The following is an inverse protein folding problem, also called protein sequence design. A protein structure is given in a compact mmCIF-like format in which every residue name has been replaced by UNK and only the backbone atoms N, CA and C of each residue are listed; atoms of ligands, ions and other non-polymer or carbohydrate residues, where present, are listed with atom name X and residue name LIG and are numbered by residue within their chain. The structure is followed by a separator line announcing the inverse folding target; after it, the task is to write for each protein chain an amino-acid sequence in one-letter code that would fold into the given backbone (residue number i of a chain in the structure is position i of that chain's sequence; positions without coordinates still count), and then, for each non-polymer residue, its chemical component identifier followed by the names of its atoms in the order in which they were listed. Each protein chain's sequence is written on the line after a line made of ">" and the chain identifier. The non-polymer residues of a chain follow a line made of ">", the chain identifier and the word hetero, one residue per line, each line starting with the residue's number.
data_IF_080970316652
#
_entry.id   IF_080970316652
#
_cell.length_a   1.000
_cell.length_b   1.000
_cell.length_c   1.000
_cell.angle_alpha   90.00
_cell.angle_beta   90.00
_cell.angle_gamma   90.00
#
_symmetry.space_group_name_H-M   'P 1'
#
loop_
_entity.id
_entity.type
_entity.pdbx_description
1 polymer ?
#
# COMPACT_ATOMS: atom_id res chain seq x y z
N UNK A 1 1.38 4.01 -63.13
CA UNK A 1 3.14 4.99 -62.78
C UNK A 1 3.09 5.29 -61.25
N UNK A 2 3.11 4.66 -59.87
CA UNK A 2 3.63 5.19 -58.52
C UNK A 2 3.12 6.10 -57.97
N UNK A 3 2.93 5.88 -56.80
CA UNK A 3 3.33 4.67 -55.57
C UNK A 3 2.24 5.32 -54.71
N UNK A 4 1.64 4.40 -53.80
CA UNK A 4 2.40 3.77 -52.42
C UNK A 4 2.02 4.25 -51.35
N UNK A 5 1.39 3.51 -50.26
CA UNK A 5 1.83 3.80 -48.65
C UNK A 5 0.23 2.78 -48.20
N UNK A 6 1.37 2.02 -47.69
CA UNK A 6 0.69 1.77 -45.79
C UNK A 6 -0.54 2.03 -45.57
N UNK A 7 -1.96 0.99 -45.18
CA UNK A 7 -1.84 0.09 -43.71
C UNK A 7 -2.95 -0.53 -43.75
N UNK A 8 -2.73 -1.78 -42.59
CA UNK A 8 -3.19 -2.90 -42.20
C UNK A 8 -3.95 -3.00 -41.29
N UNK A 9 -5.31 -3.60 -41.21
CA UNK A 9 -6.12 -3.99 -40.12
C UNK A 9 -7.85 -3.83 -40.76
N UNK A 10 -8.45 -4.91 -40.44
CA UNK A 10 -10.02 -5.11 -39.98
C UNK A 10 -10.31 -6.56 -41.34
N UNK A 11 -10.66 -7.91 -40.08
CA UNK A 11 -11.17 -8.32 -39.27
C UNK A 11 -12.86 -8.50 -39.93
N UNK A 12 -12.98 -9.43 -40.28
CA UNK A 12 -14.04 -9.79 -40.70
C UNK A 12 -14.75 -10.73 -39.94
N UNK A 13 -15.92 -10.20 -39.17
CA UNK A 13 -16.94 -10.90 -38.07
C UNK A 13 -18.11 -11.93 -39.10
N UNK A 14 -17.98 -13.45 -38.72
CA UNK A 14 -18.70 -13.98 -39.06
C UNK A 14 -19.04 -15.62 -37.84
N UNK A 15 -19.58 -15.42 -36.95
CA UNK A 15 -20.85 -15.93 -36.62
C UNK A 15 -20.52 -17.73 -36.09
N UNK A 16 -20.56 -18.31 -34.94
CA UNK A 16 -21.92 -18.45 -33.72
C UNK A 16 -22.62 -19.59 -34.25
N UNK A 17 -22.29 -20.70 -33.53
CA UNK A 17 -23.27 -21.40 -33.50
C UNK A 17 -22.49 -22.52 -32.06
N UNK A 18 -23.20 -22.06 -30.96
CA UNK A 18 -24.33 -22.16 -30.10
C UNK A 18 -23.37 -23.62 -29.45
N UNK A 19 -23.54 -23.26 -27.53
CA UNK A 19 -24.40 -23.52 -26.94
C UNK A 19 -24.01 -25.02 -26.04
N UNK A 20 -23.66 -24.87 -24.68
CA UNK A 20 -24.38 -25.01 -23.56
C UNK A 20 -23.48 -25.31 -22.30
N UNK A 21 -24.08 -24.76 -20.75
CA UNK A 21 -23.91 -25.24 -19.94
C UNK A 21 -22.37 -25.06 -19.17
N UNK A 22 -22.73 -23.91 -18.14
CA UNK A 22 -21.97 -24.13 -16.85
C UNK A 22 -20.68 -24.64 -16.19
N UNK A 23 -20.08 -24.11 -15.49
CA UNK A 23 -18.10 -24.11 -15.35
C UNK A 23 -17.67 -24.90 -14.74
N UNK A 24 -16.22 -25.14 -14.05
CA UNK A 24 -15.61 -25.60 -13.19
C UNK A 24 -14.16 -25.49 -13.68
N UNK A 25 -13.63 -24.81 -12.68
CA UNK A 25 -11.78 -25.44 -12.12
C UNK A 25 -11.03 -25.20 -13.24
N UNK A 26 -9.91 -24.82 -13.49
CA UNK A 26 -8.37 -25.19 -13.78
C UNK A 26 -7.92 -23.82 -12.94
N UNK A 27 -7.00 -24.35 -12.00
CA UNK A 27 -6.27 -24.01 -11.28
C UNK A 27 -5.45 -25.04 -11.84
N UNK A 28 -4.10 -24.48 -12.25
CA UNK A 28 -3.06 -25.28 -12.86
C UNK A 28 -1.77 -25.21 -11.82
N UNK A 29 -1.90 -26.36 -10.88
CA UNK A 29 -0.73 -26.76 -9.87
C UNK A 29 0.52 -27.18 -10.97
N UNK A 30 1.48 -26.75 -10.64
CA UNK A 30 2.62 -27.08 -11.04
C UNK A 30 3.73 -27.33 -10.34
N UNK A 31 3.31 -28.97 -10.17
CA UNK A 31 4.42 -29.40 -9.21
C UNK A 31 4.22 -31.33 -9.47
N UNK A 32 4.70 -31.35 -10.52
CA UNK A 32 5.43 -33.02 -10.92
C UNK A 32 7.08 -33.26 -10.37
N UNK A 33 7.13 -34.02 -9.42
CA UNK A 33 8.39 -34.41 -8.84
C UNK A 33 9.02 -35.40 -9.71
N UNK A 34 10.18 -35.11 -10.20
CA UNK A 34 11.17 -35.66 -11.04
C UNK A 34 11.13 -37.02 -10.19
N UNK A 35 11.17 -38.28 -11.24
CA UNK A 35 11.35 -39.46 -11.32
C UNK A 35 13.33 -39.44 -11.42
N UNK A 36 13.58 -40.47 -10.22
CA UNK A 36 14.70 -41.00 -10.81
C UNK A 36 15.00 -42.05 -10.43
N UNK A 37 15.56 -43.08 -11.35
CA UNK A 37 15.69 -43.94 -11.61
C UNK A 37 16.06 -45.43 -10.85
N UNK A 38 15.58 -46.40 -11.26
CA UNK A 38 16.21 -47.94 -10.68
C UNK A 38 17.30 -48.51 -10.23
N UNK A 39 17.85 -48.56 -9.34
CA UNK A 39 18.97 -49.52 -9.30
C UNK A 39 18.23 -51.37 -8.79
N UNK A 40 18.48 -51.87 -9.18
CA UNK A 40 18.53 -53.30 -9.27
C UNK A 40 19.53 -53.69 -8.55
N UNK A 41 19.82 -54.69 -7.53
CA UNK A 41 20.83 -55.52 -6.98
C UNK A 41 20.21 -56.45 -6.05
N UNK A 42 20.43 -57.28 -6.96
CA UNK A 42 20.33 -58.75 -6.62
C UNK A 42 20.67 -59.54 -4.94
N UNK A 43 19.86 -60.09 -4.10
CA UNK A 43 20.39 -61.04 -3.06
C UNK A 43 19.33 -62.12 -2.83
N UNK A 44 19.12 -63.35 -3.05
CA UNK A 44 19.12 -64.21 -2.26
C UNK A 44 17.94 -64.73 -1.81
N UNK A 45 16.95 -65.31 -1.89
CA UNK A 45 16.32 -66.47 -1.04
C UNK A 45 17.09 -66.88 -0.16
N UNK A 46 16.69 -66.89 1.11
CA UNK A 46 16.82 -67.46 2.28
C UNK A 46 15.67 -68.57 3.00
N UNK A 47 15.57 -69.58 2.89
CA UNK A 47 14.74 -70.51 3.19
C UNK A 47 14.62 -70.75 4.96
N UNK A 48 13.02 -70.41 5.81
CA UNK A 48 12.85 -70.37 7.08
C UNK A 48 11.87 -69.45 7.49
N UNK A 49 10.48 -70.55 7.34
CA UNK A 49 9.74 -69.94 8.43
C UNK A 49 10.06 -70.44 9.64
N UNK A 50 9.31 -69.75 10.34
CA UNK A 50 8.50 -70.34 11.16
C UNK A 50 7.35 -68.82 11.66
N UNK A 51 6.25 -69.53 12.97
CA UNK A 51 5.39 -69.30 13.24
C UNK A 51 4.48 -67.83 13.27
N UNK A 52 3.09 -68.01 12.32
CA UNK A 52 1.79 -66.93 12.79
C UNK A 52 1.68 -67.13 13.64
N UNK A 53 1.75 -65.71 14.32
CA UNK A 53 1.51 -65.24 15.44
C UNK A 53 0.41 -64.43 15.27
N UNK A 54 -1.11 -64.93 16.37
CA UNK A 54 -2.23 -64.25 15.71
C UNK A 54 -2.21 -62.35 15.19
N UNK A 55 -3.35 -62.87 14.46
CA UNK A 55 -2.83 -60.61 13.83
C UNK A 55 -3.81 -60.25 14.67
N UNK A 56 -3.21 -59.33 15.32
CA UNK A 56 -3.43 -57.83 15.80
C UNK A 56 -4.11 -57.05 15.20
N UNK A 57 -5.23 -56.36 15.46
CA UNK A 57 -5.78 -55.70 14.22
C UNK A 57 -5.35 -54.08 13.49
N UNK A 58 -4.25 -54.46 13.04
CA UNK A 58 -3.61 -53.46 11.60
C UNK A 58 -4.45 -52.20 11.65
N UNK A 59 -5.93 -52.99 11.26
CA UNK A 59 -6.98 -52.06 10.44
C UNK A 59 -7.31 -51.30 11.38
N UNK A 60 -7.23 -50.87 12.71
CA UNK A 60 -7.98 -49.67 13.31
C UNK A 60 -6.91 -48.82 13.57
N UNK A 61 -5.50 -49.08 13.42
CA UNK A 61 -4.28 -48.31 13.75
C UNK A 61 -4.08 -47.40 12.75
N UNK A 62 -4.02 -47.79 10.78
CA UNK A 62 -4.26 -46.64 10.38
C UNK A 62 -5.14 -45.66 9.87
N UNK A 63 -6.34 -46.46 10.14
CA UNK A 63 -7.69 -45.35 9.85
C UNK A 63 -7.38 -44.09 10.83
N UNK A 64 -6.98 -44.73 12.21
CA UNK A 64 -6.86 -43.63 13.27
C UNK A 64 -5.87 -42.38 12.97
N UNK A 65 -4.52 -43.08 11.99
CA UNK A 65 -3.52 -41.88 11.44
C UNK A 65 -4.11 -41.03 10.80
N UNK A 66 -4.93 -41.34 9.74
CA UNK A 66 -5.39 -40.66 8.30
C UNK A 66 -6.55 -39.39 8.77
N UNK A 67 -7.60 -40.18 9.72
CA UNK A 67 -8.24 -39.31 10.15
C UNK A 67 -7.85 -37.98 11.21
N UNK A 68 -6.76 -38.61 12.40
CA UNK A 68 -5.61 -37.17 12.78
C UNK A 68 -4.88 -36.63 12.00
N UNK A 69 -4.86 -36.96 10.50
CA UNK A 69 -3.51 -36.01 9.92
C UNK A 69 -4.18 -35.27 8.76
N UNK A 70 -6.00 -35.74 8.90
CA UNK A 70 -6.97 -35.15 8.06
C UNK A 70 -7.58 -34.38 8.72
N UNK A 71 -7.69 -34.32 10.00
CA UNK A 71 -8.65 -33.50 11.26
C UNK A 71 -6.99 -32.37 11.42
N UNK A 72 -6.00 -32.48 11.43
CA UNK A 72 -4.92 -31.46 12.19
C UNK A 72 -4.37 -30.73 10.91
N UNK A 73 -4.67 -31.09 9.65
CA UNK A 73 -4.06 -30.82 8.50
C UNK A 73 -4.34 -29.39 8.52
N UNK A 74 -6.10 -28.77 8.61
CA UNK A 74 -6.22 -27.27 8.27
C UNK A 74 -5.93 -26.76 9.46
N UNK A 75 -6.24 -27.20 10.68
CA UNK A 75 -5.50 -26.78 11.81
C UNK A 75 -4.00 -26.47 11.90
N UNK A 76 -3.52 -27.21 11.98
CA UNK A 76 -1.72 -26.92 11.74
C UNK A 76 -1.55 -25.62 10.59
N UNK A 77 -2.14 -25.78 9.57
CA UNK A 77 -2.17 -25.13 8.27
C UNK A 77 -2.60 -23.50 8.91
N UNK A 78 -3.66 -23.65 10.18
CA UNK A 78 -3.81 -22.59 10.18
C UNK A 78 -3.16 -21.79 11.41
N UNK A 79 -2.32 -22.80 12.23
CA UNK A 79 -1.35 -22.13 12.95
C UNK A 79 0.37 -22.04 12.69
N UNK A 80 0.22 -22.35 11.59
CA UNK A 80 1.96 -21.98 11.12
C UNK A 80 1.53 -20.82 10.02
N UNK A 81 0.29 -20.82 9.41
CA UNK A 81 -0.46 -19.73 9.05
C UNK A 81 0.32 -18.39 9.80
N UNK A 82 -0.04 -18.33 11.08
CA UNK A 82 -0.36 -17.23 11.85
C UNK A 82 1.55 -17.01 12.56
N UNK A 83 2.24 -17.96 12.79
CA UNK A 83 3.15 -18.02 13.17
C UNK A 83 4.31 -17.06 11.96
N UNK A 84 4.38 -17.65 10.78
CA UNK A 84 4.73 -16.45 10.03
C UNK A 84 4.06 -15.70 9.25
N UNK A 85 3.28 -14.79 10.11
CA UNK A 85 2.79 -13.91 9.87
C UNK A 85 2.75 -12.94 10.76
N UNK A 86 2.94 -13.34 12.54
CA UNK A 86 3.86 -12.51 12.87
C UNK A 86 5.67 -12.70 13.39
N UNK A 87 5.90 -13.42 12.33
CA UNK A 87 7.49 -13.24 12.19
C UNK A 87 7.96 -12.07 11.03
N UNK A 88 6.85 -12.05 10.59
CA UNK A 88 6.59 -10.76 9.34
C UNK A 88 6.14 -9.37 10.24
N UNK A 89 5.49 -9.30 10.80
CA UNK A 89 4.94 -8.49 11.96
C UNK A 89 6.09 -7.99 12.77
N UNK A 90 6.61 -9.09 13.02
CA UNK A 90 8.12 -8.82 14.27
C UNK A 90 9.21 -7.86 13.49
N UNK A 91 9.33 -8.16 12.32
CA UNK A 91 10.13 -7.81 11.16
C UNK A 91 10.19 -6.29 10.96
N UNK A 92 8.70 -5.92 10.58
CA UNK A 92 8.31 -4.81 10.80
C UNK A 92 8.50 -3.54 11.46
N UNK A 93 8.17 -4.15 12.92
CA UNK A 93 8.49 -3.17 14.23
C UNK A 93 9.99 -3.39 14.39
N UNK A 94 10.43 -4.07 14.19
CA UNK A 94 12.06 -4.00 14.32
C UNK A 94 12.94 -2.82 13.37
N UNK A 95 12.72 -3.05 12.04
CA UNK A 95 12.53 -2.30 11.12
C UNK A 95 12.20 -0.65 11.34
N UNK A 96 11.17 -0.76 11.73
CA UNK A 96 10.52 0.71 12.69
C UNK A 96 11.39 1.31 13.55
N UNK A 97 11.34 0.50 14.43
CA UNK A 97 12.23 1.14 15.82
C UNK A 97 13.56 0.97 15.12
N UNK A 98 14.31 0.54 14.72
CA UNK A 98 15.85 0.61 14.15
C UNK A 98 16.09 1.93 12.96
N UNK A 99 15.11 2.21 12.53
CA UNK A 99 15.07 2.98 11.69
C UNK A 99 14.39 5.01 12.34
N UNK A 100 13.65 4.66 13.53
CA UNK A 100 14.11 5.53 14.02
C UNK A 100 14.61 6.22 15.12
N UNK A 101 15.18 4.97 15.37
CA UNK A 101 16.18 5.22 16.73
C UNK A 101 17.89 5.77 15.50
N UNK A 102 17.90 4.80 14.75
CA UNK A 102 19.16 5.96 13.86
C UNK A 102 18.90 7.19 13.20
N UNK A 103 17.77 7.45 12.74
CA UNK A 103 17.26 8.70 12.51
C UNK A 103 17.24 10.22 13.65
N UNK A 104 16.68 9.55 15.01
CA UNK A 104 16.94 9.92 16.15
C UNK A 104 18.39 10.30 16.44
N UNK A 105 19.15 9.16 16.38
CA UNK A 105 20.27 9.24 17.04
C UNK A 105 21.38 10.11 16.06
N UNK A 106 21.06 9.86 14.92
CA UNK A 106 22.12 10.47 14.05
C UNK A 106 21.51 12.23 13.44
N UNK A 107 20.49 12.54 13.91
CA UNK A 107 20.27 14.16 14.14
C UNK A 107 20.49 14.81 14.93
N UNK A 108 20.67 13.86 16.63
CA UNK A 108 21.60 14.29 18.17
C UNK A 108 22.83 14.40 17.47
N UNK A 109 23.14 13.65 16.80
CA UNK A 109 24.97 13.56 16.42
C UNK A 109 25.19 14.52 15.63
N UNK A 110 24.01 15.30 14.71
CA UNK A 110 24.69 16.17 13.44
C UNK A 110 25.28 15.46 12.58
N UNK A 111 25.46 14.49 12.06
CA UNK A 111 26.36 13.66 11.41
C UNK A 111 25.16 13.38 10.32
N UNK A 112 24.20 13.73 10.09
CA UNK A 112 22.67 13.22 8.89
C UNK A 112 23.08 13.69 7.46
N UNK A 113 23.16 12.86 6.68
CA UNK A 113 23.55 12.99 5.17
C UNK A 113 22.52 14.06 4.64
N UNK A 114 22.23 14.88 4.95
CA UNK A 114 21.49 16.08 4.37
C UNK A 114 21.39 15.99 3.00
N UNK A 115 22.27 15.67 2.53
CA UNK A 115 22.30 16.12 0.74
C UNK A 115 21.72 14.62 -0.05
N UNK A 116 21.96 13.35 0.79
CA UNK A 116 21.19 12.51 0.40
C UNK A 116 19.40 12.59 1.24
N UNK A 117 19.29 12.98 1.82
CA UNK A 117 17.71 13.57 2.36
C UNK A 117 17.34 13.91 1.19
N UNK A 118 18.08 15.62 0.76
CA UNK A 118 17.08 16.67 0.01
C UNK A 118 16.82 15.73 -1.21
N UNK A 119 17.74 15.03 -1.64
CA UNK A 119 17.72 14.53 -2.94
C UNK A 119 16.50 13.26 -3.24
N UNK A 120 16.43 12.78 -2.19
CA UNK A 120 15.22 11.84 -2.06
C UNK A 120 14.03 12.37 -1.85
N UNK A 121 13.73 13.94 -0.91
CA UNK A 121 12.85 14.80 -1.24
C UNK A 121 12.47 15.42 -2.70
N UNK A 122 13.88 15.46 -2.87
CA UNK A 122 13.13 16.17 -4.49
C UNK A 122 12.15 14.59 -5.31
N UNK A 123 13.06 13.67 -5.60
CA UNK A 123 12.73 12.50 -5.90
C UNK A 123 11.31 12.18 -5.48
N UNK A 124 10.83 12.37 -4.78
CA UNK A 124 9.61 11.90 -3.60
C UNK A 124 8.78 12.88 -4.30
N UNK A 125 9.13 14.37 -4.15
CA UNK A 125 7.79 15.22 -4.81
C UNK A 125 7.99 15.05 -6.08
N UNK A 126 8.84 15.15 -7.20
CA UNK A 126 9.13 14.88 -8.46
C UNK A 126 7.71 13.82 -8.94
N UNK A 127 7.74 12.38 -8.22
CA UNK A 127 6.92 11.70 -8.41
C UNK A 127 5.68 11.76 -7.97
N UNK A 128 5.37 12.66 -7.06
CA UNK A 128 3.76 12.64 -6.55
C UNK A 128 3.31 14.06 -6.78
N UNK A 129 3.87 15.07 -7.55
CA UNK A 129 3.73 16.19 -7.05
C UNK A 129 2.16 16.81 -8.41
N UNK A 130 2.53 15.96 -9.66
CA UNK A 130 1.56 15.76 -10.90
C UNK A 130 0.71 15.32 -10.66
N UNK A 131 0.62 13.51 -10.15
CA UNK A 131 -0.52 12.97 -10.07
C UNK A 131 -1.00 13.63 -8.69
N UNK A 132 -0.60 14.55 -8.09
CA UNK A 132 -1.11 15.42 -6.44
C UNK A 132 -1.84 16.18 -7.27
N UNK A 133 -1.64 16.94 -8.41
CA UNK A 133 -2.30 18.26 -8.89
C UNK A 133 -3.35 17.66 -9.61
N UNK A 134 -3.37 16.39 -10.57
CA UNK A 134 -4.27 16.05 -11.65
C UNK A 134 -5.63 15.37 -10.47
N UNK A 135 -5.40 14.91 -9.52
CA UNK A 135 -6.22 14.05 -8.66
C UNK A 135 -6.62 15.11 -7.46
N UNK A 136 -6.26 16.39 -7.13
CA UNK A 136 -6.79 17.25 -6.27
C UNK A 136 -7.68 18.18 -7.20
N UNK A 137 -7.35 18.67 -8.10
CA UNK A 137 -8.27 19.21 -9.17
C UNK A 137 -9.97 18.61 -9.33
N UNK A 138 -10.37 17.34 -9.86
CA UNK A 138 -11.02 16.62 -9.66
C UNK A 138 -11.82 16.47 -8.89
N UNK A 139 -11.08 16.27 -7.72
CA UNK A 139 -11.65 15.74 -6.08
C UNK A 139 -12.32 17.42 -5.21
N UNK A 140 -11.59 18.44 -5.74
CA UNK A 140 -12.16 19.24 -5.05
C UNK A 140 -13.45 19.66 -6.07
N UNK A 141 -13.49 19.63 -7.18
CA UNK A 141 -14.89 20.23 -7.83
C UNK A 141 -15.96 19.18 -7.34
N UNK A 142 -15.33 17.73 -7.31
CA UNK A 142 -16.52 16.44 -6.96
C UNK A 142 -16.97 17.13 -5.41
N UNK A 143 -16.31 17.57 -4.55
CA UNK A 143 -16.91 18.12 -3.28
C UNK A 143 -17.89 19.00 -3.38
N UNK A 144 -16.83 20.16 -4.05
CA UNK A 144 -17.91 21.04 -4.08
C UNK A 144 -18.97 21.11 -4.70
N UNK A 145 -19.45 20.23 -5.87
CA UNK A 145 -20.34 20.13 -6.26
C UNK A 145 -21.43 19.40 -5.47
N UNK A 146 -21.08 17.98 -4.68
CA UNK A 146 -21.92 17.41 -4.10
C UNK A 146 -22.33 18.20 -3.07
N UNK A 147 -21.08 18.60 -1.84
CA UNK A 147 -21.64 19.62 -0.95
C UNK A 147 -22.72 20.96 -1.01
N UNK A 148 -22.39 21.08 -2.25
CA UNK A 148 -22.84 22.86 -2.77
C UNK A 148 -24.55 22.39 -3.16
N UNK A 149 -24.59 21.09 -3.74
CA UNK A 149 -26.31 20.41 -4.08
C UNK A 149 -27.35 20.57 -2.57
N UNK A 150 -26.44 19.70 -2.30
CA UNK A 150 -27.17 19.22 -0.52
C UNK A 150 -27.44 20.49 -0.14
N UNK A 151 -26.64 21.68 0.04
CA UNK A 151 -26.57 22.86 0.64
C UNK A 151 -27.50 23.73 0.36
N UNK A 152 -27.86 23.51 -1.09
CA UNK A 152 -28.91 24.13 -1.79
C UNK A 152 -30.42 23.92 -1.45
N UNK A 153 -30.21 22.36 -1.27
CA UNK A 153 -31.98 21.80 -1.35
C UNK A 153 -32.27 22.45 0.06
N UNK A 154 -31.19 22.52 1.05
CA UNK A 154 -32.21 22.88 2.25
C UNK A 154 -32.11 24.74 2.66
N UNK A 155 -31.34 25.30 1.30
CA UNK A 155 -31.88 26.66 1.44
C UNK A 155 -30.52 27.42 2.14
N UNK A 156 -29.43 26.74 2.38
CA UNK A 156 -28.75 27.80 2.97
C UNK A 156 -27.33 27.39 1.94
N UNK A 157 -27.56 28.16 1.21
CA UNK A 157 -26.74 28.53 0.38
C UNK A 157 -24.88 29.92 0.98
N UNK A 158 -25.36 29.94 1.69
CA UNK A 158 -24.21 30.91 2.37
C UNK A 158 -23.42 29.89 2.78
N UNK A 159 -23.97 29.31 3.60
CA UNK A 159 -22.85 28.35 4.27
C UNK A 159 -21.96 27.18 2.75
N UNK A 160 -21.93 27.25 1.98
CA UNK A 160 -21.63 25.97 1.34
C UNK A 160 -20.53 26.05 1.23
N UNK A 161 -19.42 27.38 0.79
CA UNK A 161 -17.56 26.97 1.22
C UNK A 161 -17.33 26.37 2.29
N UNK A 162 -18.22 26.88 3.36
CA UNK A 162 -17.22 26.35 4.78
C UNK A 162 -18.13 24.64 4.54
N UNK A 163 -19.05 24.52 4.52
CA UNK A 163 -19.39 22.99 4.24
C UNK A 163 -18.20 21.88 3.15
N UNK A 164 -17.97 22.37 2.09
CA UNK A 164 -16.91 21.59 0.93
C UNK A 164 -16.01 22.38 1.95
N UNK A 165 -15.21 23.29 1.84
CA UNK A 165 -13.88 23.11 2.47
C UNK A 165 -13.45 22.86 3.40
N UNK A 166 -14.18 22.58 4.61
CA UNK A 166 -13.95 21.70 6.12
C UNK A 166 -13.58 20.33 5.45
N UNK A 167 -14.82 19.52 4.73
CA UNK A 167 -14.88 18.44 4.10
C UNK A 167 -13.52 18.30 3.62
N UNK A 168 -13.19 18.86 2.63
CA UNK A 168 -11.65 18.50 1.80
C UNK A 168 -10.80 18.75 2.76
N UNK A 169 -10.83 19.90 3.67
CA UNK A 169 -8.93 20.05 4.67
C UNK A 169 -9.11 18.66 5.81
N UNK A 170 -10.22 18.40 6.05
CA UNK A 170 -10.56 17.37 7.46
C UNK A 170 -10.35 16.11 7.19
N UNK A 171 -10.81 15.75 5.63
CA UNK A 171 -10.87 14.24 5.24
C UNK A 171 -10.25 13.83 3.90
N UNK A 172 -10.96 15.18 2.76
CA UNK A 172 -10.50 14.52 1.61
C UNK A 172 -9.19 15.14 1.22
N UNK A 173 -7.98 15.71 1.94
CA UNK A 173 -6.75 15.98 1.24
C UNK A 173 -5.85 15.02 2.00
N UNK A 174 -5.90 14.74 3.45
CA UNK A 174 -5.49 13.44 4.40
C UNK A 174 -5.36 12.50 3.31
N UNK A 175 -6.35 12.15 2.90
CA UNK A 175 -6.93 10.46 2.06
C UNK A 175 -6.02 10.62 0.61
N UNK A 176 -5.81 11.78 0.11
CA UNK A 176 -6.09 11.47 -1.31
C UNK A 176 -3.78 11.58 -1.17
N UNK A 177 -3.20 12.51 -0.26
CA UNK A 177 -1.79 12.25 -0.06
C UNK A 177 -1.64 11.07 0.44
N UNK A 178 -2.41 10.22 1.26
CA UNK A 178 -2.16 8.82 1.61
C UNK A 178 -1.97 8.09 0.61
N UNK A 179 -3.02 7.87 -0.04
CA UNK A 179 -2.82 7.65 -1.69
C UNK A 179 -2.24 8.05 -2.31
N UNK A 180 -2.11 8.92 -2.45
CA UNK A 180 -0.28 9.09 -3.86
C UNK A 180 1.29 9.12 -3.23
N UNK A 181 0.73 8.82 -2.03
CA UNK A 181 2.20 8.70 -1.42
C UNK A 181 2.35 7.10 -1.50
N UNK A 182 1.11 6.35 -0.79
CA UNK A 182 1.35 5.04 -0.69
C UNK A 182 1.59 4.73 -2.19
N UNK A 183 0.85 5.14 -3.17
CA UNK A 183 1.05 4.28 -5.00
C UNK A 183 2.04 4.82 -5.12
N UNK A 184 2.35 6.13 -5.58
CA UNK A 184 3.71 6.62 -6.45
C UNK A 184 5.10 6.81 -5.92
N UNK A 185 4.81 7.34 -4.36
CA UNK A 185 6.04 7.33 -3.68
C UNK A 185 6.48 5.83 -3.23
N UNK A 186 5.40 5.34 -2.58
CA UNK A 186 5.75 3.97 -2.13
C UNK A 186 6.17 3.62 -3.06
N UNK A 187 5.70 2.94 -4.16
CA UNK A 187 6.02 1.88 -5.47
C UNK A 187 7.17 2.77 -5.73
N UNK A 188 7.85 3.82 -6.10
CA UNK A 188 8.91 4.14 -6.44
C UNK A 188 9.99 3.91 -5.40
N UNK A 189 9.69 4.04 -4.41
CA UNK A 189 10.77 3.70 -3.55
C UNK A 189 10.80 2.26 -3.09
N UNK A 190 9.78 1.39 -3.18
CA UNK A 190 10.37 0.00 -2.70
C UNK A 190 10.84 -0.76 -4.66
N UNK A 191 10.74 -0.01 -5.48
CA UNK A 191 11.28 -0.12 -6.80
C UNK A 191 12.65 -0.26 -6.75
N UNK A 192 12.67 1.27 -6.29
CA UNK A 192 14.71 1.24 -6.71
C UNK A 192 15.40 0.34 -4.90
N UNK A 193 14.55 0.43 -4.07
CA UNK A 193 15.25 -0.42 -2.93
C UNK A 193 15.34 -2.34 -3.15
N UNK A 194 14.03 -2.56 -4.28
CA UNK A 194 14.16 -3.65 -4.27
C UNK A 194 14.95 -4.63 -5.77
N UNK A 195 15.50 -3.40 -6.60
CA UNK A 195 16.19 -3.34 -7.28
C UNK A 195 17.62 -3.70 -7.11
N UNK A 196 18.18 -2.35 -5.94
CA UNK A 196 19.34 -2.52 -5.22
C UNK A 196 19.49 -4.28 -4.32
N UNK A 197 18.44 -4.62 -3.89
CA UNK A 197 18.43 -6.29 -3.14
C UNK A 197 18.88 -7.34 -4.31
N UNK A 198 18.02 -7.26 -5.37
CA UNK A 198 17.91 -7.85 -6.48
C UNK A 198 19.75 -8.08 -7.38
N UNK A 199 20.39 -6.80 -7.39
CA UNK A 199 21.91 -6.17 -7.49
C UNK A 199 22.75 -6.94 -6.61
N UNK A 200 22.60 -7.43 -5.49
CA UNK A 200 23.33 -7.85 -4.34
C UNK A 200 23.71 -6.63 -3.76
N UNK A 201 23.10 -5.36 -4.01
CA UNK A 201 24.22 -3.96 -3.48
C UNK A 201 23.96 -4.04 -1.81
N UNK A 202 22.22 -4.56 -1.74
CA UNK A 202 22.44 -4.13 0.02
C UNK A 202 23.31 -5.47 0.68
N UNK A 203 23.75 -6.55 0.15
CA UNK A 203 24.54 -7.43 0.97
C UNK A 203 26.13 -7.35 1.47
N UNK A 204 26.15 -6.24 -0.28
CA UNK A 204 27.67 -5.88 -0.45
C UNK A 204 27.82 -5.22 1.02
N UNK A 205 26.35 -4.23 1.26
CA UNK A 205 26.64 -3.26 2.32
C UNK A 205 27.20 -4.00 3.70
N UNK A 206 26.49 -4.91 3.64
CA UNK A 206 26.31 -5.84 4.74
C UNK A 206 28.03 -6.21 5.01
N UNK A 207 28.47 -7.09 4.51
CA UNK A 207 29.74 -7.48 3.94
C UNK A 207 30.89 -6.74 4.28
N UNK A 208 30.32 -4.96 3.88
CA UNK A 208 31.26 -3.84 4.09
C UNK A 208 31.16 -3.23 5.57
N UNK A 209 30.28 -4.02 6.43
CA UNK A 209 29.50 -3.59 7.83
C UNK A 209 28.92 -2.14 8.02
N UNK A 210 28.52 -2.02 6.86
CA UNK A 210 26.78 -0.95 7.13
C UNK A 210 26.13 -1.20 6.67
N UNK A 211 25.06 -1.01 8.14
CA UNK A 211 23.65 -1.69 8.27
C UNK A 211 23.17 -0.30 7.46
N UNK A 212 22.80 -1.58 6.19
CA UNK A 212 21.82 -1.44 5.47
C UNK A 212 20.37 0.04 5.60
N UNK A 213 20.29 -0.69 6.95
CA UNK A 213 18.76 -0.06 7.55
C UNK A 213 19.25 2.05 7.41
N UNK A 214 20.22 1.70 8.19
CA UNK A 214 20.91 3.53 8.48
C UNK A 214 21.03 4.10 7.02
N UNK A 215 21.79 3.47 6.33
CA UNK A 215 22.02 4.05 4.63
C UNK A 215 21.05 4.19 3.91
N UNK A 216 20.15 3.36 3.69
CA UNK A 216 18.85 3.27 2.61
C UNK A 216 17.46 3.55 3.66
N UNK A 217 17.45 3.62 4.25
CA UNK A 217 16.16 3.53 5.25
C UNK A 217 16.15 5.34 5.93
N UNK A 218 16.95 5.25 6.43
CA UNK A 218 16.82 7.00 7.37
C UNK A 218 16.75 8.10 6.43
N UNK A 219 17.52 8.00 5.31
CA UNK A 219 17.43 9.37 4.71
C UNK A 219 15.91 9.56 4.24
N UNK A 220 15.54 8.38 3.28
CA UNK A 220 13.98 8.36 2.75
C UNK A 220 12.92 8.71 4.34
N UNK A 221 13.05 8.29 5.32
CA UNK A 221 12.52 8.21 6.53
C UNK A 221 12.33 9.78 6.68
N UNK A 222 13.51 10.90 6.39
CA UNK A 222 13.97 11.71 6.72
C UNK A 222 13.36 13.27 5.67
N UNK A 223 13.12 12.55 4.53
CA UNK A 223 12.40 13.17 3.49
C UNK A 223 11.28 13.05 3.78
N UNK A 224 10.14 11.92 3.72
CA UNK A 224 9.12 12.11 3.58
C UNK A 224 8.13 12.79 5.17
N UNK A 225 9.48 12.62 6.09
CA UNK A 225 8.71 13.78 7.28
C UNK A 225 8.46 15.54 6.99
N UNK A 226 9.46 15.79 6.26
CA UNK A 226 9.53 17.02 5.29
C UNK A 226 8.34 17.25 3.94
N UNK A 227 8.54 15.96 3.16
CA UNK A 227 7.38 16.12 1.62
C UNK A 227 6.11 15.63 2.09
N UNK A 228 5.84 15.27 3.29
CA UNK A 228 3.99 14.41 3.55
C UNK A 228 3.62 15.78 3.89
N UNK A 229 4.49 17.00 4.97
CA UNK A 229 2.98 18.13 5.27
C UNK A 229 3.03 19.40 3.95
N UNK A 230 4.30 19.42 3.34
CA UNK A 230 3.89 20.31 2.36
C UNK A 230 3.19 19.59 0.79
N UNK A 231 2.62 18.64 0.65
CA UNK A 231 2.16 17.91 0.03
C UNK A 231 0.88 18.08 -0.06
N UNK A 232 0.42 17.60 1.36
CA UNK A 232 -0.75 17.58 1.72
C UNK A 232 -1.22 19.27 1.71
N UNK A 233 -0.47 20.61 2.13
CA UNK A 233 -1.03 21.99 1.90
C UNK A 233 -1.17 22.35 0.67
N UNK A 234 -0.52 21.47 -0.43
CA UNK A 234 -0.76 21.87 -1.91
C UNK A 234 -1.66 20.77 -2.37
N UNK A 235 -2.36 19.63 -2.03
CA UNK A 235 -3.18 19.41 -2.18
C UNK A 235 -4.47 19.83 -1.56
N UNK A 236 -4.27 20.22 -0.39
CA UNK A 236 -5.95 21.52 0.43
C UNK A 236 -5.80 22.57 -0.71
N UNK A 237 -4.53 23.43 -0.56
CA UNK A 237 -4.72 24.97 -1.82
C UNK A 237 -5.70 24.43 -3.25
N UNK A 238 -4.98 23.48 -3.85
CA UNK A 238 -5.64 23.35 -5.27
C UNK A 238 -6.79 22.30 -5.24
N UNK A 239 -7.43 21.83 -3.87
CA UNK A 239 -8.74 21.61 -4.05
C UNK A 239 -9.58 22.58 -3.57
N UNK A 240 -8.94 23.06 -2.37
CA UNK A 240 -9.89 25.06 -2.31
C UNK A 240 -9.96 25.35 -3.67
N UNK A 241 -9.43 25.74 -4.55
CA UNK A 241 -8.98 26.69 -5.65
C UNK A 241 -9.89 26.12 -6.51
N UNK A 242 -10.12 24.44 -6.90
CA UNK A 242 -10.90 24.30 -7.62
C UNK A 242 -12.44 24.25 -7.44
N UNK A 243 -12.85 23.89 -5.84
CA UNK A 243 -14.11 24.06 -5.84
C UNK A 243 -14.83 25.70 -5.03
N UNK A 244 -13.47 26.70 -5.39
CA UNK A 244 -14.31 28.27 -5.20
C UNK A 244 -14.52 28.48 -6.63
N UNK A 245 -13.70 28.08 -7.43
CA UNK A 245 -13.94 28.32 -9.53
C UNK A 245 -15.27 27.63 -9.24
N UNK A 246 -15.64 26.58 -9.40
CA UNK A 246 -16.96 25.92 -9.61
C UNK A 246 -17.94 26.64 -8.71
N UNK A 247 -18.51 26.79 -7.58
CA UNK A 247 -19.29 27.50 -6.67
C UNK A 247 -19.67 28.70 -8.04
N UNK A 248 -18.59 29.50 -8.08
CA UNK A 248 -18.74 30.82 -8.62
C UNK A 248 -18.89 30.81 -10.00
N UNK A 249 -18.55 29.79 -10.52
CA UNK A 249 -18.94 29.94 -12.08
C UNK A 249 -20.38 28.81 -12.23
N UNK A 250 -20.30 28.04 -11.83
CA UNK A 250 -21.59 27.15 -11.99
C UNK A 250 -22.97 26.85 -10.89
N UNK A 251 -22.47 27.46 -9.34
CA UNK A 251 -23.50 27.09 -8.45
C UNK A 251 -23.82 29.05 -8.41
N UNK A 252 -23.69 29.56 -8.90
CA UNK A 252 -24.30 30.95 -8.89
C UNK A 252 -24.29 31.91 -7.69
N UNK A 253 -22.88 30.93 -7.26
CA UNK A 253 -22.73 31.36 -5.25
C UNK A 253 -22.34 32.91 -5.45
N UNK A 254 -22.44 33.77 -4.39
CA UNK A 254 -21.29 34.83 -4.60
C UNK A 254 -20.05 34.49 -4.18
N UNK A 255 -19.30 35.10 -4.42
CA UNK A 255 -17.65 35.13 -4.48
C UNK A 255 -16.88 35.32 -2.74
N UNK A 256 -17.52 36.46 -2.24
CA UNK A 256 -17.84 36.86 -1.54
C UNK A 256 -18.04 35.96 -0.18
N UNK A 257 -19.53 35.38 0.04
CA UNK A 257 -19.98 34.21 0.81
C UNK A 257 -19.08 33.62 0.51
N UNK A 258 -18.87 32.83 -0.39
CA UNK A 258 -18.07 31.04 -0.10
C UNK A 258 -16.56 32.22 0.74
N UNK A 259 -15.69 32.81 0.30
CA UNK A 259 -14.64 33.44 1.06
C UNK A 259 -14.65 33.88 2.69
N UNK A 260 -15.68 34.64 2.90
CA UNK A 260 -16.76 34.49 4.48
C UNK A 260 -17.03 33.83 5.06
N UNK A 261 -17.70 32.41 4.46
CA UNK A 261 -17.65 31.42 5.53
C UNK A 261 -17.14 30.44 5.49
N UNK A 262 -16.07 30.50 4.54
CA UNK A 262 -14.92 29.63 4.70
C UNK A 262 -14.26 30.03 5.49
N UNK A 263 -13.98 31.36 6.06
CA UNK A 263 -12.75 31.89 6.73
C UNK A 263 -13.61 31.95 8.50
N UNK A 264 -14.60 32.25 8.55
CA UNK A 264 -16.01 31.76 9.61
C UNK A 264 -15.58 30.49 10.37
N UNK A 265 -15.62 29.47 9.29
CA UNK A 265 -15.84 28.38 9.81
C UNK A 265 -14.37 27.60 9.96
N UNK A 266 -13.64 27.64 9.04
CA UNK A 266 -12.48 27.09 8.61
C UNK A 266 -11.34 27.59 10.09
N UNK A 267 -10.93 26.61 10.85
CA UNK A 267 -10.26 26.93 12.09
C UNK A 267 -8.63 25.99 11.90
N UNK A 268 -7.64 27.17 11.93
CA UNK A 268 -5.96 26.62 11.94
C UNK A 268 -5.98 25.30 12.25
N UNK A 269 -6.50 24.77 13.60
CA UNK A 269 -6.54 23.35 14.09
C UNK A 269 -7.03 22.12 12.80
N UNK A 270 -8.02 23.07 12.15
CA UNK A 270 -8.10 21.74 11.26
C UNK A 270 -6.69 21.17 10.30
N UNK A 271 -6.76 22.07 9.82
CA UNK A 271 -5.28 22.18 9.29
C UNK A 271 -4.16 22.10 9.85
N UNK A 272 -3.85 21.58 11.14
CA UNK A 272 -2.69 21.67 11.90
C UNK A 272 -3.36 19.77 12.23
N UNK A 273 -4.32 19.36 12.03
CA UNK A 273 -4.65 18.21 12.39
C UNK A 273 -4.79 17.41 10.95
N UNK A 274 -5.24 17.94 9.70
CA UNK A 274 -4.79 17.44 8.56
C UNK A 274 -3.33 17.07 7.89
N UNK A 275 -3.04 18.28 8.24
CA UNK A 275 -1.11 18.03 8.21
C UNK A 275 -0.62 16.75 8.77
N UNK A 276 -1.08 16.84 10.42
CA UNK A 276 -0.57 15.62 11.34
C UNK A 276 -0.88 14.21 11.08
N UNK A 277 -1.77 14.47 10.38
CA UNK A 277 -2.60 13.13 9.67
C UNK A 277 -1.35 12.53 8.97
N UNK A 278 -1.63 13.83 7.68
CA UNK A 278 -0.58 12.82 6.01
C UNK A 278 0.62 13.05 6.82
N UNK A 279 1.28 13.78 8.11
CA UNK A 279 2.69 13.42 8.63
C UNK A 279 2.64 11.90 8.93
N UNK A 280 1.79 11.44 9.49
CA UNK A 280 1.68 9.96 10.20
C UNK A 280 1.65 8.91 9.07
N UNK A 281 0.98 9.40 8.13
CA UNK A 281 0.16 8.15 6.87
C UNK A 281 1.28 8.12 5.99
N UNK A 282 2.57 9.21 5.80
CA UNK A 282 3.81 9.55 5.18
C UNK A 282 4.81 8.64 5.48
N UNK A 283 4.79 8.40 6.83
CA UNK A 283 5.92 7.63 7.74
C UNK A 283 5.18 6.11 7.51
N UNK A 284 4.16 5.70 7.84
CA UNK A 284 3.91 4.77 7.85
C UNK A 284 3.91 4.04 6.59
N UNK A 285 3.94 4.86 4.86
CA UNK A 285 4.12 4.19 4.33
C UNK A 285 4.98 4.03 4.03
N UNK A 286 6.07 5.19 4.06
CA UNK A 286 7.55 4.80 3.44
C UNK A 286 8.37 3.44 4.53
N UNK A 287 7.79 3.03 5.31
CA UNK A 287 8.93 2.27 6.25
C UNK A 287 8.03 1.02 5.77
N UNK A 288 6.89 0.87 5.20
CA UNK A 288 5.81 -0.10 4.86
C UNK A 288 7.05 -1.04 3.15
N UNK A 289 6.85 0.18 2.23
CA UNK A 289 7.58 0.59 1.21
C UNK A 289 9.10 -0.07 1.36
N UNK A 290 10.00 0.47 2.45
CA UNK A 290 11.16 -0.10 2.91
C UNK A 290 11.02 -1.70 3.17
N UNK A 291 10.75 -1.74 4.22
CA UNK A 291 10.15 -3.39 4.12
C UNK A 291 9.91 -3.95 3.04
N UNK A 292 9.49 -4.16 2.14
CA UNK A 292 8.75 -4.46 1.28
C UNK A 292 9.60 -4.67 0.44
N UNK A 293 10.16 -3.73 0.15
CA UNK A 293 11.78 -3.41 -0.72
C UNK A 293 13.38 -4.19 -0.73
N UNK A 294 13.65 -4.00 0.84
CA UNK A 294 14.28 -5.18 1.47
C UNK A 294 14.65 -6.77 1.49
N UNK A 295 13.24 -6.66 1.77
CA UNK A 295 12.54 -8.32 1.71
C UNK A 295 12.52 -8.87 -0.05
N UNK A 296 12.71 -8.30 -0.92
CA UNK A 296 12.63 -8.68 -2.24
C UNK A 296 13.30 -9.54 -2.37
N UNK A 297 12.80 -11.22 -3.40
CA UNK A 297 13.44 -12.31 -3.95
C UNK A 297 12.99 -12.53 -4.97
N UNK A 298 13.50 -13.02 -5.72
CA UNK A 298 13.22 -14.06 -7.03
C UNK A 298 13.56 -13.01 -8.72
N UNK A 299 14.52 -12.15 -8.59
CA UNK A 299 15.04 -11.17 -9.73
C UNK A 299 13.87 -9.97 -10.26
N UNK A 300 13.58 -9.52 -11.15
CA UNK A 300 12.61 -8.60 -11.48
C UNK A 300 11.13 -8.73 -11.18
N UNK A 301 10.51 -10.41 -11.58
CA UNK A 301 9.24 -10.19 -11.03
C UNK A 301 9.56 -9.83 -9.48
N UNK A 302 10.07 -10.55 -8.94
CA UNK A 302 10.08 -10.32 -7.21
C UNK A 302 9.78 -8.87 -6.83
N UNK A 303 10.67 -7.72 -7.73
CA UNK A 303 10.98 -6.64 -7.61
C UNK A 303 9.02 -6.08 -8.20
N UNK A 304 8.44 -6.48 -8.61
CA UNK A 304 7.00 -5.77 -9.05
C UNK A 304 5.87 -6.40 -7.69
N UNK A 305 5.86 -7.88 -7.15
CA UNK A 305 5.33 -8.69 -6.19
C UNK A 305 5.23 -7.65 -4.96
N UNK A 306 6.98 -7.00 -4.93
CA UNK A 306 7.34 -6.30 -3.46
C UNK A 306 6.44 -4.99 -3.21
N UNK A 307 6.66 -4.27 -4.51
CA UNK A 307 5.85 -3.20 -5.20
C UNK A 307 4.16 -3.15 -4.94
N UNK A 308 3.84 -4.15 -5.48
CA UNK A 308 2.40 -4.42 -5.16
C UNK A 308 1.79 -4.67 -3.94
N UNK A 309 2.88 -5.60 -3.21
CA UNK A 309 2.45 -5.69 -2.04
C UNK A 309 2.47 -4.55 -1.12
N UNK A 310 3.43 -3.81 -1.46
CA UNK A 310 4.02 -2.30 -0.48
C UNK A 310 2.68 -1.69 -0.58
N UNK A 311 2.06 -1.08 -2.13
CA UNK A 311 1.41 -0.34 -1.83
C UNK A 311 -0.44 -0.83 -1.57
N UNK A 312 -0.87 -2.06 -1.32
CA UNK A 312 -1.65 -2.56 -0.89
C UNK A 312 -1.67 -2.48 0.87
N UNK A 313 -0.55 -3.16 1.02
CA UNK A 313 -0.32 -3.14 3.12
C UNK A 313 -0.10 -1.16 3.10
N UNK A 314 0.39 -0.88 2.80
CA UNK A 314 0.51 0.70 3.03
C UNK A 314 -0.57 1.22 3.19
N UNK A 315 -1.74 1.45 1.78
CA UNK A 315 -3.17 2.09 1.56
C UNK A 315 -3.65 1.50 2.69
N UNK A 316 -3.72 0.02 3.30
CA UNK A 316 -4.95 -0.22 3.80
C UNK A 316 -4.49 -0.04 5.42
N UNK A 317 -3.19 -0.01 5.81
CA UNK A 317 -2.72 0.42 7.25
C UNK A 317 -3.35 1.60 7.11
N UNK A 318 -2.73 3.12 6.34
CA UNK A 318 -2.79 4.48 6.22
C UNK A 318 -4.74 4.35 6.49
N UNK A 319 -5.58 3.24 5.70
CA UNK A 319 -7.02 3.60 6.09
C UNK A 319 -7.20 3.63 7.42
N UNK A 320 -6.71 2.48 8.03
CA UNK A 320 -7.14 1.85 9.73
C UNK A 320 -6.62 3.20 10.27
N UNK A 321 -5.16 3.47 10.10
CA UNK A 321 -4.83 4.73 11.18
C UNK A 321 -5.13 6.11 10.48
N UNK A 322 -6.13 6.20 9.75
CA UNK A 322 -7.07 7.25 9.63
C UNK A 322 -7.93 7.07 10.49
N UNK A 323 -8.63 5.93 10.52
CA UNK A 323 -10.09 5.85 11.13
C UNK A 323 -9.82 5.77 12.57
N UNK A 324 -8.74 5.38 13.44
CA UNK A 324 -8.08 5.21 14.98
C UNK A 324 -8.16 6.75 14.60
N UNK A 325 -7.22 7.73 14.22
CA UNK A 325 -6.82 9.58 14.13
C UNK A 325 -8.00 10.04 14.26
N UNK A 326 -9.02 10.10 13.61
CA UNK A 326 -10.69 10.34 13.13
C UNK A 326 -11.20 10.14 14.29
N UNK A 327 -11.70 9.27 15.02
CA UNK A 327 -11.84 8.57 15.99
C UNK A 327 -11.54 9.51 17.28
N UNK A 328 -10.33 9.39 17.53
CA UNK A 328 -9.55 9.87 18.51
C UNK A 328 -9.63 11.41 18.72
N UNK A 329 -9.75 12.27 17.70
CA UNK A 329 -9.48 13.28 17.57
C UNK A 329 -10.92 13.85 17.58
N UNK A 330 -11.76 13.28 17.09
CA UNK A 330 -13.34 13.79 17.61
C UNK A 330 -13.81 13.13 18.99
N UNK A 331 -13.57 12.27 19.72
CA UNK A 331 -13.30 12.27 21.04
C UNK A 331 -12.71 13.12 21.83
N UNK A 332 -11.60 13.90 21.78
CA UNK A 332 -10.67 14.34 22.53
C UNK A 332 -11.28 15.94 22.13
N UNK A 333 -11.72 16.72 21.12
CA UNK A 333 -12.19 17.58 20.78
C UNK A 333 -13.37 17.54 20.62
N UNK A 334 -14.48 17.80 21.78
CA UNK A 334 -15.98 18.14 21.08
C UNK A 334 -16.44 19.21 20.00
N UNK A 335 -16.38 19.01 18.93
CA UNK A 335 -16.62 19.70 17.71
C UNK A 335 -17.76 21.12 18.40
N UNK A 336 -17.32 22.29 18.36
CA UNK A 336 -18.10 23.42 19.15
C UNK A 336 -18.33 23.57 17.48
N UNK A 337 -19.92 23.34 17.42
CA UNK A 337 -20.94 23.67 16.48
C UNK A 337 -21.16 24.98 17.11
N UNK A 338 -20.63 25.79 16.39
CA UNK A 338 -21.16 27.79 16.65
C UNK A 338 -22.50 27.61 15.92
#
# INVERSE_FOLDING_TARGET
>A
MTAGVHDATAADPATEAQVNGLPLALGVDVNAPSAVEHVRDDAAAVPGAPEERPAAPETRASINRHVVTLLTGPLRFGLRQTDSSLQTLGRFFDLTAQAFAYLITDLIRLRHPWRDTINQAWFIISVTAIPALLVSIPFGVIVAVQVGNFIQQVGASSISGAAGGLGVIRQGAPMVAALLLGGAAGSAVATDLGARTIREEVDALRVMGIDPVQRLVTPRLAAIVFVAPVLCAFIIFMGLAAGYAINVGFQSGTPGSYIASFASFASVNDVVVAVLKTWLFGVVVILVACQRGLETKGGARGVADAVNASVVIGVVAVFVLNLLITQGVSMSMPMKVG
#
